data_IF_393539708875
#
_entry.id   IF_393539708875
#
_cell.length_a   1.000
_cell.length_b   1.000
_cell.length_c   1.000
_cell.angle_alpha   90.00
_cell.angle_beta   90.00
_cell.angle_gamma   90.00
#
_symmetry.space_group_name_H-M   'P 1'
#
loop_
_entity.id
_entity.type
_entity.pdbx_description
1 polymer ?
#
# COMPACT_ATOMS: atom_id res chain seq x y z
N UNK A 1 26.79 -47.83 -16.56
CA UNK A 1 26.35 -46.74 -15.71
C UNK A 1 27.00 -46.19 -14.17
N UNK A 2 27.24 -45.77 -13.90
CA UNK A 2 27.60 -45.89 -12.03
C UNK A 2 27.39 -43.99 -11.62
N UNK A 3 25.73 -44.17 -11.00
CA UNK A 3 24.97 -43.26 -10.25
C UNK A 3 26.02 -42.29 -9.48
N UNK A 4 26.53 -41.19 -10.22
CA UNK A 4 27.05 -40.33 -8.95
C UNK A 4 26.10 -39.68 -7.84
N UNK A 5 26.44 -40.08 -6.82
CA UNK A 5 25.45 -39.30 -5.82
C UNK A 5 25.88 -38.29 -5.82
N UNK A 6 26.02 -36.88 -6.20
CA UNK A 6 26.43 -35.85 -5.44
C UNK A 6 26.07 -35.43 -4.32
N UNK A 7 27.42 -35.34 -3.19
CA UNK A 7 26.79 -35.34 -1.98
C UNK A 7 26.34 -33.80 -1.65
N UNK A 8 25.19 -34.34 -0.50
CA UNK A 8 24.17 -33.22 0.07
C UNK A 8 25.08 -32.04 0.31
N UNK A 9 26.49 -31.86 0.60
CA UNK A 9 27.27 -31.32 1.63
C UNK A 9 27.93 -29.79 0.32
N UNK A 10 27.72 -30.09 -0.42
CA UNK A 10 28.52 -28.99 -1.95
C UNK A 10 27.09 -27.79 -1.75
N UNK A 11 25.97 -28.00 -1.02
CA UNK A 11 25.34 -26.62 -1.29
C UNK A 11 25.98 -25.27 -1.08
N UNK A 12 26.55 -25.06 -2.25
CA UNK A 12 26.99 -23.30 -1.99
C UNK A 12 27.28 -22.35 -0.92
N UNK A 13 28.45 -22.08 0.05
CA UNK A 13 28.28 -20.69 0.88
C UNK A 13 28.04 -19.86 0.03
N UNK A 14 26.78 -19.32 -0.09
CA UNK A 14 26.23 -17.93 -0.17
C UNK A 14 25.78 -17.20 1.12
N UNK A 15 26.26 -16.19 1.20
CA UNK A 15 25.87 -14.87 2.16
C UNK A 15 25.91 -14.80 3.54
N UNK A 16 27.20 -14.38 4.12
CA UNK A 16 27.77 -14.44 5.58
C UNK A 16 27.03 -13.13 6.20
N UNK A 17 25.79 -12.88 5.76
CA UNK A 17 24.88 -11.41 6.09
C UNK A 17 24.00 -11.26 6.38
N UNK A 18 23.17 -12.75 6.07
CA UNK A 18 21.57 -12.18 6.42
C UNK A 18 21.47 -13.21 7.74
N UNK A 19 20.68 -12.95 8.67
CA UNK A 19 20.28 -13.30 9.72
C UNK A 19 19.20 -14.12 9.44
N UNK A 20 19.21 -15.73 9.17
CA UNK A 20 18.41 -16.71 8.74
C UNK A 20 16.28 -16.13 9.76
N UNK A 21 15.75 -15.80 9.01
CA UNK A 21 14.54 -15.02 10.07
C UNK A 21 13.92 -16.96 10.04
N UNK A 22 13.96 -17.22 11.66
CA UNK A 22 13.24 -18.50 11.64
C UNK A 22 11.62 -17.55 11.10
N UNK A 23 10.82 -18.91 10.66
CA UNK A 23 9.16 -18.96 10.18
C UNK A 23 8.86 -19.15 12.15
N UNK A 24 7.83 -17.60 12.12
CA UNK A 24 7.36 -17.66 13.21
C UNK A 24 6.38 -18.44 13.14
N UNK A 25 6.49 -18.45 15.18
CA UNK A 25 5.50 -19.38 15.86
C UNK A 25 3.79 -19.22 15.56
N UNK A 26 3.70 -18.00 14.71
CA UNK A 26 2.42 -17.27 14.83
C UNK A 26 2.19 -16.81 13.45
N UNK A 27 2.62 -17.56 12.17
CA UNK A 27 2.23 -17.24 10.92
C UNK A 27 0.83 -17.69 10.99
N UNK A 28 0.21 -18.60 11.40
CA UNK A 28 -1.38 -19.28 11.18
C UNK A 28 -2.07 -17.79 12.03
N UNK A 29 -1.58 -17.20 13.04
CA UNK A 29 -2.61 -16.47 13.80
C UNK A 29 -2.50 -15.23 13.15
N UNK A 30 -1.61 -14.00 12.37
CA UNK A 30 -1.35 -13.38 11.62
C UNK A 30 -2.39 -13.89 10.28
N UNK A 31 -2.07 -14.75 9.43
CA UNK A 31 -2.52 -15.01 8.57
C UNK A 31 -4.27 -15.17 8.98
N UNK A 32 -4.80 -15.87 10.01
CA UNK A 32 -6.36 -16.38 10.26
C UNK A 32 -7.19 -14.77 10.55
N UNK A 33 -6.32 -13.97 11.41
CA UNK A 33 -6.39 -12.57 11.37
C UNK A 33 -6.64 -11.79 10.07
N UNK A 34 -5.98 -12.00 9.33
CA UNK A 34 -5.75 -10.51 8.45
C UNK A 34 -7.24 -12.01 7.17
N UNK A 35 -7.16 -12.92 6.94
CA UNK A 35 -8.09 -13.67 6.28
C UNK A 35 -9.87 -13.08 7.23
N UNK A 36 -10.04 -13.27 8.45
CA UNK A 36 -11.22 -13.04 9.07
C UNK A 36 -11.36 -11.62 8.91
N UNK A 37 -10.59 -10.96 9.02
CA UNK A 37 -11.18 -9.07 8.94
C UNK A 37 -10.88 -8.71 7.69
N UNK A 38 -10.28 -9.18 6.86
CA UNK A 38 -10.16 -9.21 5.04
C UNK A 38 -11.47 -9.62 4.27
N UNK A 39 -11.93 -10.99 5.24
CA UNK A 39 -12.53 -11.56 4.09
C UNK A 39 -12.23 -12.37 3.07
N UNK A 40 -10.98 -12.64 2.87
CA UNK A 40 -9.86 -13.23 1.82
C UNK A 40 -9.28 -14.37 1.98
N UNK A 41 -9.30 -15.13 1.54
CA UNK A 41 -8.61 -16.79 1.02
C UNK A 41 -7.04 -16.52 0.62
N UNK A 42 -6.38 -15.89 1.77
CA UNK A 42 -4.85 -15.41 1.32
C UNK A 42 -4.46 -17.63 1.66
N UNK A 43 -4.65 -18.15 1.90
CA UNK A 43 -4.11 -19.51 2.46
C UNK A 43 -4.56 -20.34 1.09
N UNK A 44 -5.47 -20.27 0.04
CA UNK A 44 -5.30 -20.36 -1.37
C UNK A 44 -3.95 -19.94 -2.31
N UNK A 45 -3.37 -19.10 -1.58
CA UNK A 45 -1.94 -18.60 -2.43
C UNK A 45 -1.32 -19.34 -2.57
N UNK A 46 -0.87 -19.98 -4.09
CA UNK A 46 0.63 -21.15 -4.73
C UNK A 46 1.61 -20.27 -5.09
N UNK A 47 2.13 -18.67 -5.08
CA UNK A 47 2.68 -18.19 -5.27
C UNK A 47 2.84 -18.57 -6.89
N UNK A 48 2.52 -18.47 -7.72
CA UNK A 48 2.70 -18.58 -9.34
C UNK A 48 2.62 -16.98 -9.76
N UNK A 49 2.85 -16.14 -9.17
CA UNK A 49 3.76 -14.80 -9.31
C UNK A 49 2.77 -13.90 -10.09
N UNK A 50 1.05 -13.88 -10.50
CA UNK A 50 0.57 -13.44 -11.71
C UNK A 50 0.48 -12.44 -11.28
N UNK A 51 -0.19 -11.63 -10.17
CA UNK A 51 -0.55 -10.45 -9.35
C UNK A 51 1.01 -9.72 -9.56
N UNK A 52 1.73 -10.27 -9.40
CA UNK A 52 2.74 -9.84 -9.91
C UNK A 52 3.50 -8.92 -11.06
N UNK A 53 3.20 -9.75 -11.62
CA UNK A 53 3.25 -9.63 -13.19
C UNK A 53 2.46 -8.89 -14.14
N UNK A 54 1.06 -9.15 -13.26
CA UNK A 54 -0.35 -7.67 -13.73
C UNK A 54 -0.06 -6.77 -12.99
N UNK A 55 1.00 -6.53 -11.77
CA UNK A 55 0.79 -5.01 -11.37
C UNK A 55 1.91 -3.89 -11.83
N UNK A 56 1.51 -2.85 -12.60
CA UNK A 56 2.20 -1.91 -13.35
C UNK A 56 3.25 -1.38 -12.05
N UNK A 57 3.05 -1.04 -11.09
CA UNK A 57 3.58 -0.44 -10.42
C UNK A 57 4.46 -1.49 -9.83
N UNK A 58 4.59 -3.12 -9.52
CA UNK A 58 5.60 -3.81 -9.07
C UNK A 58 7.44 -3.33 -8.84
N UNK A 59 7.16 -2.71 -9.80
CA UNK A 59 9.20 -2.80 -10.34
C UNK A 59 9.18 -1.20 -9.32
N UNK A 60 8.53 -0.84 -8.43
CA UNK A 60 8.92 0.11 -7.89
C UNK A 60 8.64 -0.17 -6.22
N UNK A 61 7.44 -1.50 -5.84
CA UNK A 61 7.70 -2.51 -4.51
C UNK A 61 9.05 -3.03 -4.16
N UNK A 62 8.74 -2.96 -2.84
CA UNK A 62 10.01 -3.65 -1.99
C UNK A 62 9.53 -4.84 -2.04
N UNK A 63 8.44 -5.45 -1.86
CA UNK A 63 7.73 -6.43 -1.70
C UNK A 63 6.88 -7.17 -2.81
N UNK A 64 6.78 -7.93 -3.62
CA UNK A 64 6.06 -7.87 -4.90
C UNK A 64 4.84 -8.70 -3.93
N UNK A 65 3.85 -8.01 -4.50
CA UNK A 65 2.33 -9.18 -4.65
C UNK A 65 2.28 -10.20 -4.14
N UNK A 66 2.92 -11.16 -5.28
CA UNK A 66 3.02 -12.53 -4.39
C UNK A 66 3.42 -13.15 -3.17
N UNK A 67 4.42 -11.92 -2.87
CA UNK A 67 5.21 -12.05 -1.46
C UNK A 67 4.56 -11.74 -0.33
N UNK A 68 4.12 -10.58 -0.42
CA UNK A 68 2.60 -9.97 0.28
C UNK A 68 1.89 -11.43 0.98
N UNK A 69 1.57 -12.03 0.04
CA UNK A 69 0.54 -13.29 0.80
C UNK A 69 1.40 -14.11 1.52
N UNK A 70 2.42 -14.16 0.78
CA UNK A 70 3.95 -15.00 1.68
C UNK A 70 4.32 -14.62 2.93
N UNK A 71 4.64 -13.51 3.02
CA UNK A 71 4.92 -12.84 4.40
C UNK A 71 3.59 -12.88 5.02
N UNK A 72 2.54 -12.69 4.76
CA UNK A 72 1.35 -13.00 6.07
C UNK A 72 1.22 -14.57 6.28
N UNK A 73 1.49 -15.59 5.61
CA UNK A 73 1.66 -17.19 5.38
C UNK A 73 2.58 -17.00 6.60
N UNK A 74 4.00 -16.16 6.60
CA UNK A 74 5.00 -16.71 7.12
C UNK A 74 4.96 -16.03 8.27
N UNK A 75 4.30 -15.01 8.93
CA UNK A 75 3.73 -14.25 10.13
C UNK A 75 4.69 -12.98 10.02
N UNK A 76 5.40 -12.62 9.23
CA UNK A 76 5.72 -11.54 9.03
C UNK A 76 5.89 -9.95 8.46
N UNK A 77 4.80 -9.80 10.15
CA UNK A 77 3.92 -8.28 10.05
C UNK A 77 5.11 -7.80 10.26
N UNK A 78 5.76 -6.97 10.72
CA UNK A 78 6.86 -6.05 11.06
C UNK A 78 7.46 -5.37 9.69
N UNK A 79 7.95 -6.24 8.80
CA UNK A 79 8.60 -5.97 7.40
C UNK A 79 7.88 -5.66 6.94
N UNK A 80 6.29 -6.40 6.90
CA UNK A 80 5.51 -5.92 5.80
C UNK A 80 4.70 -4.84 6.17
N UNK A 81 4.52 -4.70 6.99
CA UNK A 81 3.79 -3.09 7.79
C UNK A 81 5.06 -2.09 7.24
N UNK A 82 6.22 -2.22 7.73
CA UNK A 82 7.15 -0.96 7.39
C UNK A 82 7.89 -0.85 6.14
N UNK A 83 7.03 -2.22 4.59
CA UNK A 83 7.59 -2.04 3.35
C UNK A 83 6.49 -0.64 2.43
N UNK A 84 7.61 -0.34 1.88
CA UNK A 84 6.98 0.45 0.78
C UNK A 84 5.98 0.15 -0.39
N UNK A 85 5.63 -1.39 -0.60
CA UNK A 85 4.64 -1.80 -0.96
C UNK A 85 2.83 -1.44 -0.61
N UNK A 86 3.07 -1.44 0.67
CA UNK A 86 1.44 -0.93 0.97
C UNK A 86 0.97 1.07 0.79
N UNK A 87 2.34 1.59 0.48
CA UNK A 87 1.86 2.88 -0.04
C UNK A 87 1.77 3.24 -1.61
N UNK A 88 2.97 2.37 -2.14
CA UNK A 88 3.08 2.39 -3.75
C UNK A 88 1.69 1.66 -4.24
N UNK A 89 0.82 0.62 -3.18
CA UNK A 89 -0.09 0.36 -4.11
C UNK A 89 -1.29 1.28 -4.86
N UNK A 90 -1.66 1.11 -5.76
CA UNK A 90 -2.54 1.72 -6.26
C UNK A 90 -3.88 1.49 -6.26
N UNK A 91 -3.91 0.30 -5.79
CA UNK A 91 -5.42 -0.35 -5.45
C UNK A 91 -6.32 -0.10 -6.45
N UNK A 92 -5.34 -0.73 -7.92
CA UNK A 92 -6.33 -1.10 -9.07
C UNK A 92 -6.76 -2.33 -9.86
N UNK A 93 -7.01 -3.21 -8.45
CA UNK A 93 -7.54 -4.71 -8.62
C UNK A 93 -6.80 -5.96 -9.96
N UNK A 94 -5.64 -5.20 -10.58
CA UNK A 94 -5.60 -6.01 -11.46
C UNK A 94 -4.61 -7.25 -11.05
N UNK A 95 -4.29 -6.81 -9.56
CA UNK A 95 -3.69 -8.61 -9.00
C UNK A 95 -4.73 -9.54 -8.56
N UNK A 96 -5.94 -9.27 -8.17
CA UNK A 96 -7.10 -9.69 -7.75
C UNK A 96 -7.92 -10.64 -9.46
N UNK A 97 -8.25 -9.32 -10.28
CA UNK A 97 -8.31 -9.85 -11.39
C UNK A 97 -7.78 -11.09 -11.81
N UNK A 98 -6.37 -10.95 -12.13
CA UNK A 98 -5.98 -11.69 -12.68
C UNK A 98 -5.47 -13.27 -11.82
N UNK A 99 -5.74 -13.80 -10.77
CA UNK A 99 -5.56 -14.25 -9.48
C UNK A 99 -6.08 -15.81 -9.82
N UNK A 100 -5.92 -16.83 -10.38
CA UNK A 100 -6.36 -17.95 -10.67
C UNK A 100 -7.28 -18.70 -9.08
N UNK A 101 -6.75 -18.35 -8.24
CA UNK A 101 -7.21 -18.60 -6.90
C UNK A 101 -8.48 -17.86 -6.58
N UNK A 102 -8.90 -17.06 -6.92
CA UNK A 102 -9.59 -16.11 -6.52
C UNK A 102 -9.22 -15.39 -4.88
N UNK A 103 -7.61 -14.82 -5.01
CA UNK A 103 -7.16 -14.76 -3.67
C UNK A 103 -7.36 -13.35 -4.21
N UNK A 104 -8.12 -12.26 -3.11
CA UNK A 104 -8.23 -10.28 -3.37
C UNK A 104 -6.86 -10.22 -2.91
N UNK A 105 -5.62 -9.95 -3.59
CA UNK A 105 -4.76 -9.32 -3.24
C UNK A 105 -4.93 -8.12 -2.68
N UNK A 106 -5.41 -7.40 -3.82
CA UNK A 106 -5.51 -5.90 -3.92
C UNK A 106 -6.53 -5.63 -2.29
N UNK A 107 -7.26 -6.06 -1.97
CA UNK A 107 -8.05 -5.87 -0.74
C UNK A 107 -6.88 -5.99 0.59
N UNK A 108 -6.40 -7.23 0.06
CA UNK A 108 -5.49 -7.79 1.38
C UNK A 108 -4.24 -6.25 1.50
N UNK A 109 -3.64 -6.09 0.39
CA UNK A 109 -3.13 -4.91 0.38
C UNK A 109 -3.62 -3.61 1.04
N UNK A 110 -5.09 -3.22 0.78
CA UNK A 110 -5.69 -1.74 1.24
C UNK A 110 -5.94 -2.30 2.88
N UNK A 111 -5.85 -3.41 3.60
CA UNK A 111 -6.79 -3.82 5.06
C UNK A 111 -5.41 -3.24 5.86
N UNK A 112 -4.14 -4.00 4.67
CA UNK A 112 -2.49 -4.25 5.65
C UNK A 112 -2.21 -2.63 5.67
N UNK A 113 -2.57 -1.39 4.53
CA UNK A 113 -2.92 -0.58 4.74
C UNK A 113 -3.46 0.35 5.83
N UNK A 114 -4.34 0.12 6.34
CA UNK A 114 -5.25 0.84 6.90
C UNK A 114 -4.95 -0.28 8.31
N UNK A 115 -4.31 -1.23 8.50
CA UNK A 115 -3.31 -1.56 9.69
C UNK A 115 -2.13 -0.29 10.35
N UNK A 116 -1.34 -0.39 8.96
CA UNK A 116 -0.37 0.84 9.07
C UNK A 116 -0.42 1.83 9.61
N UNK A 117 -1.56 2.39 9.01
CA UNK A 117 -1.82 3.80 9.21
C UNK A 117 -2.11 4.40 10.39
N UNK A 118 -2.78 2.73 11.51
CA UNK A 118 -3.58 3.01 12.43
C UNK A 118 -2.34 2.71 13.60
N UNK A 119 -1.18 1.92 12.59
CA UNK A 119 0.09 1.79 13.62
C UNK A 119 1.04 2.33 14.28
N UNK A 120 1.70 2.36 15.24
CA UNK A 120 2.75 3.37 15.72
C UNK A 120 4.59 3.21 14.67
N UNK A 121 3.94 2.57 13.53
CA UNK A 121 5.12 1.82 12.50
C UNK A 121 5.31 3.28 11.58
N UNK A 122 6.14 3.77 11.28
CA UNK A 122 6.66 5.00 10.82
C UNK A 122 6.85 4.61 9.24
N UNK A 123 6.06 5.35 8.27
CA UNK A 123 5.66 4.77 6.79
C UNK A 123 6.95 5.19 6.22
N UNK A 124 7.51 4.09 5.49
CA UNK A 124 9.11 4.21 4.53
C UNK A 124 8.39 5.08 3.52
N UNK A 125 7.32 5.18 2.71
CA UNK A 125 6.73 6.20 2.12
C UNK A 125 6.42 7.40 2.53
N UNK A 126 7.04 8.45 3.58
CA UNK A 126 5.91 9.23 4.26
C UNK A 126 5.36 10.30 3.42
N UNK A 127 5.76 10.84 2.22
CA UNK A 127 4.49 11.76 1.07
C UNK A 127 3.64 10.89 1.04
N UNK A 128 3.44 9.66 0.08
CA UNK A 128 2.68 9.13 -0.07
C UNK A 128 1.64 8.77 1.15
N UNK A 129 2.25 8.41 2.59
CA UNK A 129 0.98 8.07 3.46
C UNK A 129 0.58 9.32 3.74
N UNK A 130 1.07 10.72 3.87
CA UNK A 130 0.84 11.93 3.92
C UNK A 130 -0.52 12.24 2.83
N UNK A 131 0.14 12.07 1.65
CA UNK A 131 -1.06 12.13 0.77
C UNK A 131 -2.62 11.47 0.78
N UNK A 132 -2.14 10.11 1.11
CA UNK A 132 -3.77 9.02 1.26
C UNK A 132 -4.33 9.52 2.71
N UNK A 133 -3.55 10.22 3.54
CA UNK A 133 -4.42 10.68 5.05
C UNK A 133 -4.93 12.17 4.35
N UNK A 134 -4.25 13.26 3.33
CA UNK A 134 -5.04 14.40 2.70
C UNK A 134 -6.28 13.50 2.44
N UNK A 135 -5.80 13.03 1.05
CA UNK A 135 -6.96 12.24 0.63
C UNK A 135 -8.36 11.63 1.10
N UNK A 136 -8.47 11.32 2.02
CA UNK A 136 -9.13 10.66 3.14
C UNK A 136 -10.22 11.97 4.03
N UNK A 137 -9.30 12.76 4.24
CA UNK A 137 -9.61 13.86 5.05
C UNK A 137 -10.41 14.72 3.69
N UNK A 138 -10.15 15.07 2.77
CA UNK A 138 -10.75 15.97 1.57
C UNK A 138 -12.10 15.22 1.33
N UNK A 139 -11.77 13.52 0.71
CA UNK A 139 -12.96 13.11 0.58
C UNK A 139 -14.34 13.13 1.74
N UNK A 140 -13.76 13.31 2.78
CA UNK A 140 -14.68 13.15 4.59
C UNK A 140 -15.47 14.59 4.04
N UNK A 141 -14.37 15.48 4.06
CA UNK A 141 -15.29 17.01 3.85
C UNK A 141 -16.14 17.30 3.08
N UNK A 142 -15.50 16.85 1.70
CA UNK A 142 -16.50 17.38 0.90
C UNK A 142 -17.64 16.07 0.22
N UNK A 143 -17.38 14.99 0.34
CA UNK A 143 -17.75 13.83 -0.63
C UNK A 143 -17.06 13.75 -2.03
N UNK A 144 -16.47 14.76 -2.41
CA UNK A 144 -15.57 14.57 -3.66
C UNK A 144 -14.09 14.53 -3.60
N UNK A 145 -13.18 14.28 -4.56
CA UNK A 145 -11.87 14.76 -4.87
C UNK A 145 -11.91 15.76 -5.45
N UNK A 146 -11.43 17.04 -5.46
CA UNK A 146 -10.96 17.95 -6.46
C UNK A 146 -9.18 18.07 -6.49
N UNK A 147 -8.75 18.08 -7.24
CA UNK A 147 -7.21 18.35 -7.99
C UNK A 147 -6.89 18.93 -6.69
N UNK A 148 -7.41 20.38 -6.98
CA UNK A 148 -7.12 21.41 -6.64
C UNK A 148 -7.08 21.68 -5.53
N UNK A 149 -8.53 21.34 -4.06
CA UNK A 149 -8.08 21.20 -3.15
C UNK A 149 -7.46 20.15 -2.49
N UNK A 150 -7.03 18.94 -2.63
CA UNK A 150 -6.65 17.65 -2.52
C UNK A 150 -5.18 18.97 -2.65
N UNK A 151 -4.42 18.80 -3.63
CA UNK A 151 -3.19 19.45 -3.73
C UNK A 151 -2.73 20.16 -3.36
N UNK A 152 -3.84 21.36 -2.94
CA UNK A 152 -3.50 22.40 -2.17
C UNK A 152 -3.69 22.28 -0.40
N UNK A 153 -4.17 20.68 0.12
CA UNK A 153 -4.35 20.51 1.42
C UNK A 153 -3.22 19.68 1.37
N UNK A 154 -2.64 18.96 0.51
CA UNK A 154 -1.37 18.19 0.84
C UNK A 154 0.01 19.01 0.82
N UNK A 155 0.30 20.65 0.05
CA UNK A 155 1.63 21.30 -0.01
C UNK A 155 1.08 22.14 1.07
N UNK A 156 0.19 21.95 1.67
CA UNK A 156 -0.27 22.61 3.30
C UNK A 156 0.14 22.32 3.91
N UNK A 157 0.52 20.86 4.15
CA UNK A 157 1.09 20.08 5.18
C UNK A 157 2.16 20.24 5.78
N UNK A 158 2.74 20.80 6.97
CA UNK A 158 4.07 21.36 7.86
C UNK A 158 5.14 20.76 6.98
N UNK A 159 4.78 19.31 6.79
CA UNK A 159 6.06 18.35 6.97
C UNK A 159 6.45 18.75 5.49
N UNK A 160 5.61 18.37 4.46
CA UNK A 160 5.55 18.26 2.86
C UNK A 160 6.11 19.61 2.24
N UNK A 161 5.16 20.83 3.00
CA UNK A 161 5.65 22.23 2.79
C UNK A 161 7.25 22.56 2.67
N UNK A 162 7.45 22.16 4.31
CA UNK A 162 9.12 22.67 4.79
C UNK A 162 10.04 21.83 3.59
N UNK A 163 9.81 20.73 3.11
CA UNK A 163 10.80 19.73 2.25
C UNK A 163 10.66 20.61 0.92
N UNK A 164 9.40 21.11 0.28
CA UNK A 164 9.75 21.28 -0.83
C UNK A 164 10.05 23.00 -0.96
N UNK A 165 9.88 23.50 0.12
CA UNK A 165 11.19 24.96 0.45
C UNK A 165 12.51 24.45 0.22
N UNK A 166 12.57 23.46 0.88
CA UNK A 166 13.84 23.43 1.11
C UNK A 166 14.90 22.60 -0.56
N UNK A 167 13.94 22.11 -1.08
CA UNK A 167 14.57 21.14 -2.10
C UNK A 167 13.79 22.28 -3.41
N UNK A 168 13.37 23.48 -3.28
CA UNK A 168 13.30 24.52 -4.41
C UNK A 168 12.13 24.18 -5.63
N UNK A 169 11.78 22.66 -5.28
CA UNK A 169 10.35 22.19 -5.79
C UNK A 169 9.13 22.96 -6.14
N UNK A 170 8.77 23.97 -4.89
CA UNK A 170 7.94 24.74 -4.57
C UNK A 170 7.48 25.56 -6.23
N UNK A 171 8.41 26.37 -6.73
CA UNK A 171 8.08 27.10 -7.97
C UNK A 171 7.92 26.64 -8.95
N UNK A 172 8.32 25.39 -9.30
CA UNK A 172 7.78 24.68 -10.20
C UNK A 172 6.53 23.82 -10.53
N UNK A 173 6.29 23.27 -8.97
CA UNK A 173 4.44 22.84 -8.93
C UNK A 173 3.92 24.44 -9.05
N UNK A 174 4.33 25.26 -8.10
CA UNK A 174 3.20 26.65 -8.19
C UNK A 174 3.18 27.03 -10.03
N UNK A 175 3.99 27.19 -10.69
CA UNK A 175 4.14 27.93 -12.30
C UNK A 175 3.41 26.54 -12.71
N UNK A 176 3.60 25.27 -13.10
CA UNK A 176 2.62 23.86 -12.87
C UNK A 176 1.53 24.60 -12.93
N UNK A 177 0.58 24.82 -11.66
CA UNK A 177 -0.81 25.23 -10.90
C UNK A 177 -1.20 26.45 -11.85
N UNK A 178 -0.36 27.09 -12.28
CA UNK A 178 -0.65 28.64 -12.76
C UNK A 178 -0.81 28.56 -14.43
N UNK A 179 -0.42 27.33 -14.84
CA UNK A 179 -0.32 26.93 -16.16
C UNK A 179 -1.58 26.30 -16.34
N UNK A 180 -1.66 25.02 -15.74
CA UNK A 180 -2.76 24.74 -16.02
C UNK A 180 -4.10 25.30 -15.49
N UNK A 181 -3.87 26.24 -14.79
CA UNK A 181 -5.42 27.01 -14.19
C UNK A 181 -5.33 28.33 -15.67
N UNK A 182 -4.37 28.48 -16.07
CA UNK A 182 -4.47 29.97 -17.53
C UNK A 182 -5.36 28.40 -18.09
N UNK A 183 -4.71 27.75 -18.79
CA UNK A 183 -5.57 26.68 -19.79
C UNK A 183 -6.61 25.98 -19.63
N UNK A 184 -7.43 26.13 -18.06
CA UNK A 184 -9.13 25.84 -17.76
C UNK A 184 -9.07 24.29 -17.28
N UNK A 185 -7.46 24.26 -17.47
CA UNK A 185 -7.38 22.71 -17.11
C UNK A 185 -8.13 21.99 -15.57
N UNK A 186 -7.42 23.45 -14.70
CA UNK A 186 -7.99 23.15 -13.15
C UNK A 186 -8.68 23.62 -12.77
N UNK A 187 -9.76 22.93 -12.08
CA UNK A 187 -11.69 23.27 -11.54
C UNK A 187 -10.91 23.55 -10.03
N UNK A 188 -11.14 24.80 -9.68
CA UNK A 188 -10.47 25.44 -8.52
C UNK A 188 -12.00 25.06 -7.41
N UNK A 189 -13.88 25.14 -7.69
CA UNK A 189 -14.43 24.67 -7.01
C UNK A 189 -15.21 23.41 -7.92
N UNK A 190 -15.56 22.85 -6.48
CA UNK A 190 -16.36 21.74 -6.73
C UNK A 190 -17.43 21.00 -5.61
N UNK A 191 -18.79 21.14 -6.42
CA UNK A 191 -19.91 21.01 -5.49
C UNK A 191 -19.72 19.81 -4.30
N UNK A 192 -20.24 19.87 -3.07
CA UNK A 192 -20.65 18.69 -2.03
C UNK A 192 -21.27 17.52 -2.73
N UNK A 193 -20.84 16.17 -2.38
CA UNK A 193 -21.38 15.10 -2.61
C UNK A 193 -22.81 15.17 -1.92
N UNK A 194 -23.92 14.88 -2.60
CA UNK A 194 -25.10 14.08 -2.16
C UNK A 194 -24.95 13.30 -0.96
N UNK A 195 -24.12 12.52 -1.50
CA UNK A 195 -23.67 10.84 -0.32
C UNK A 195 -22.46 11.31 0.40
N UNK A 196 -22.46 12.53 1.44
CA UNK A 196 -21.55 12.62 2.21
C UNK A 196 -21.71 12.30 3.41
N UNK A 197 -23.19 11.77 3.79
CA UNK A 197 -22.86 11.35 4.81
C UNK A 197 -23.06 9.73 4.90
N UNK A 198 -23.15 9.12 3.65
CA UNK A 198 -22.90 7.88 3.34
C UNK A 198 -21.46 7.76 3.46
N UNK A 199 -20.62 8.51 2.71
CA UNK A 199 -19.18 8.33 2.90
C UNK A 199 -18.89 8.52 4.41
N UNK A 200 -19.08 9.17 5.04
CA UNK A 200 -18.57 9.53 6.19
C UNK A 200 -18.99 8.50 7.27
N UNK A 201 -20.25 7.73 7.41
CA UNK A 201 -20.76 6.36 7.78
C UNK A 201 -19.61 5.41 7.50
N UNK A 202 -19.32 4.69 6.48
CA UNK A 202 -18.95 4.05 5.69
C UNK A 202 -17.06 3.90 6.27
N UNK A 203 -16.72 5.18 5.85
CA UNK A 203 -15.54 5.97 6.64
C UNK A 203 -15.68 5.18 8.15
N UNK A 204 -16.46 5.38 9.38
CA UNK A 204 -16.52 5.89 10.55
C UNK A 204 -16.66 4.17 11.18
N UNK A 205 -17.52 3.38 9.88
CA UNK A 205 -17.60 1.76 10.27
C UNK A 205 -16.54 1.27 9.78
N UNK A 206 -15.73 1.34 8.72
CA UNK A 206 -14.65 0.54 8.70
C UNK A 206 -13.38 0.85 9.41
N UNK A 207 -13.58 2.42 10.11
CA UNK A 207 -12.57 2.34 11.78
C UNK A 207 -12.82 1.73 12.68
N UNK A 208 -13.74 0.66 12.76
CA UNK A 208 -14.00 -0.72 13.87
C UNK A 208 -12.80 -1.05 14.97
N UNK A 209 -12.81 -0.47 15.66
CA UNK A 209 -12.31 -0.89 16.82
C UNK A 209 -11.43 -2.26 16.72
N UNK A 210 -10.30 -1.45 17.16
CA UNK A 210 -8.73 -2.46 17.39
C UNK A 210 -8.99 -3.33 18.89
N UNK A 211 -8.74 -4.91 18.35
CA UNK A 211 -8.83 -5.64 19.45
C UNK A 211 -6.94 -5.42 19.63
#
# INVERSE_FOLDING_TARGET
>A
MQNIILDPDQAHEHDSGEERKLIGDRGDYFLNRIQGEAGVNISACYQCERCTNACPVSHFMDIKPHQVMRYIQLGWREELLQSSTIWICLSCEMCTTFCPNEVDVAETINHLRNIAAHSSITPKEKSLAVFHQTFLEVLQKTGRVNEFRLMNAYYLKPDILHERIKNKTFKEDLLLGITMLRKGRLKLFTPKSKAIKEIKRVYSQTRGEIV
#
